data_IF_775333577829
#
_entry.id   IF_775333577829
#
_cell.length_a   1.000
_cell.length_b   1.000
_cell.length_c   1.000
_cell.angle_alpha   90.00
_cell.angle_beta   90.00
_cell.angle_gamma   90.00
#
_symmetry.space_group_name_H-M   'P 1'
#
loop_
_entity.id
_entity.type
_entity.pdbx_description
1 polymer ?
#
# COMPACT_ATOMS: atom_id res chain seq x y z
N UNK A 1 -5.72 -17.25 13.66
CA UNK A 1 -4.26 -17.13 13.16
C UNK A 1 -3.48 -16.50 15.00
N UNK A 2 -4.19 -15.46 15.79
CA UNK A 2 -3.37 -15.40 17.33
C UNK A 2 -3.21 -16.57 17.88
N UNK A 3 -3.69 -17.57 18.09
CA UNK A 3 -3.31 -18.76 18.44
C UNK A 3 -2.31 -19.45 17.95
N UNK A 4 -2.27 -19.76 16.58
CA UNK A 4 -1.01 -20.19 16.36
C UNK A 4 0.44 -19.49 16.74
N UNK A 5 0.24 -18.30 16.03
CA UNK A 5 1.53 -17.34 16.91
C UNK A 5 1.14 -17.40 18.36
N UNK A 6 0.35 -17.49 18.99
CA UNK A 6 0.56 -17.55 20.49
C UNK A 6 1.87 -18.53 21.13
N UNK A 7 1.80 -19.91 19.95
CA UNK A 7 3.00 -20.97 20.21
C UNK A 7 4.05 -20.73 19.77
N UNK A 8 4.34 -19.58 19.43
CA UNK A 8 5.50 -19.30 18.53
C UNK A 8 5.99 -18.19 19.31
N UNK A 9 5.54 -17.18 20.09
CA UNK A 9 5.76 -15.96 20.38
C UNK A 9 6.16 -16.44 21.87
N UNK A 10 7.43 -16.26 22.15
CA UNK A 10 8.06 -16.28 23.14
C UNK A 10 8.55 -14.75 24.15
N UNK A 11 8.43 -14.03 23.65
CA UNK A 11 8.98 -12.39 24.25
C UNK A 11 8.37 -11.25 23.61
N UNK A 12 8.77 -10.60 23.88
CA UNK A 12 8.02 -8.96 23.75
C UNK A 12 8.99 -8.63 22.28
N UNK A 13 10.23 -8.93 21.92
CA UNK A 13 10.83 -8.89 20.77
C UNK A 13 10.32 -9.88 19.76
N UNK A 14 10.28 -11.23 20.19
CA UNK A 14 9.34 -12.14 18.97
C UNK A 14 8.06 -11.74 18.65
N UNK A 15 6.98 -10.75 19.55
CA UNK A 15 5.56 -10.42 19.31
C UNK A 15 6.19 -9.51 18.48
N UNK A 16 6.84 -8.58 18.37
CA UNK A 16 7.07 -7.34 17.36
C UNK A 16 7.26 -7.81 16.35
N UNK A 17 8.52 -8.41 15.72
CA UNK A 17 8.66 -9.37 14.85
C UNK A 17 7.94 -9.72 14.34
N UNK A 18 6.96 -10.46 14.69
CA UNK A 18 6.02 -10.95 14.19
C UNK A 18 4.99 -10.59 13.60
N UNK A 19 4.55 -9.52 14.36
CA UNK A 19 3.73 -8.08 13.69
C UNK A 19 4.48 -7.56 12.87
N UNK A 20 5.59 -6.94 13.05
CA UNK A 20 6.23 -6.60 11.38
C UNK A 20 6.10 -7.59 10.54
N UNK A 21 6.40 -8.95 10.58
CA UNK A 21 6.78 -9.61 9.51
C UNK A 21 5.19 -9.66 8.76
N UNK A 22 4.07 -10.19 9.69
CA UNK A 22 2.83 -10.08 9.40
C UNK A 22 2.31 -8.32 8.88
N UNK A 23 2.85 -7.28 8.76
CA UNK A 23 2.23 -6.77 8.00
C UNK A 23 3.43 -6.66 6.62
N UNK A 24 4.36 -6.80 6.72
CA UNK A 24 5.34 -7.34 5.59
C UNK A 24 4.42 -8.42 4.32
N UNK A 25 3.81 -9.14 4.87
CA UNK A 25 3.22 -10.21 4.60
C UNK A 25 1.60 -9.74 3.56
N UNK A 26 0.83 -9.02 4.35
CA UNK A 26 -0.16 -7.61 3.54
C UNK A 26 0.01 -6.85 3.36
N UNK A 27 0.83 -6.84 2.06
CA UNK A 27 1.66 -5.53 1.79
C UNK A 27 0.52 -4.92 0.47
N UNK A 28 -0.51 -5.91 -0.10
CA UNK A 28 -1.47 -5.87 -1.08
C UNK A 28 -2.71 -3.88 -0.84
N UNK A 29 -2.52 -3.77 0.64
CA UNK A 29 -3.30 -2.65 1.06
C UNK A 29 -2.98 -2.40 2.35
N UNK A 30 -2.83 -0.58 2.09
CA UNK A 30 -2.47 -0.37 3.85
C UNK A 30 -3.88 0.21 4.76
N UNK A 31 -4.96 0.05 4.29
CA UNK A 31 -5.68 -0.45 4.81
C UNK A 31 -5.78 -1.46 5.65
N UNK A 32 -6.34 -2.71 4.43
CA UNK A 32 -6.36 -3.91 5.44
C UNK A 32 -5.18 -4.74 5.89
N UNK A 33 -4.16 -4.02 5.64
CA UNK A 33 -3.08 -4.43 6.67
C UNK A 33 -3.00 -3.63 8.14
N UNK A 34 -2.94 -2.39 7.82
CA UNK A 34 -3.66 -1.58 9.61
C UNK A 34 -4.60 -2.33 10.15
N UNK A 35 -5.99 -2.97 9.39
CA UNK A 35 -6.78 -3.57 10.25
C UNK A 35 -6.29 -4.98 10.89
N UNK A 36 -5.60 -5.59 9.95
CA UNK A 36 -5.69 -7.13 10.30
C UNK A 36 -4.63 -7.25 10.87
N UNK A 37 -3.16 -6.65 10.72
CA UNK A 37 -2.28 -6.99 11.84
C UNK A 37 -2.67 -6.38 13.37
N UNK A 38 -3.18 -4.84 12.98
CA UNK A 38 -3.79 -4.66 14.27
C UNK A 38 -4.13 -5.11 14.65
N UNK A 39 -5.42 -5.62 14.93
CA UNK A 39 -6.59 -6.76 15.43
C UNK A 39 -6.01 -7.44 15.52
N UNK A 40 -5.44 -8.38 14.83
CA UNK A 40 -4.52 -9.50 15.16
C UNK A 40 -3.52 -9.82 16.22
N UNK A 41 -2.77 -8.73 16.23
CA UNK A 41 -1.49 -8.52 16.77
C UNK A 41 -2.10 -7.98 18.12
N UNK A 42 -2.68 -7.16 18.59
CA UNK A 42 -3.55 -6.51 19.93
C UNK A 42 -3.75 -7.37 21.12
N UNK A 43 -3.76 -8.77 21.09
CA UNK A 43 -3.91 -9.64 21.89
C UNK A 43 -2.79 -9.63 22.47
N UNK A 44 -1.72 -10.26 22.07
CA UNK A 44 -0.41 -10.89 21.76
C UNK A 44 0.36 -9.21 22.63
N UNK A 45 0.34 -8.09 21.61
CA UNK A 45 0.84 -7.27 22.30
C UNK A 45 0.84 -6.78 23.98
N UNK A 46 -0.42 -6.63 23.63
CA UNK A 46 -1.21 -6.68 25.57
C UNK A 46 -0.34 -7.76 26.42
N UNK A 47 -0.43 -8.81 26.13
CA UNK A 47 0.12 -9.95 26.81
C UNK A 47 1.54 -9.68 26.93
N UNK A 48 2.23 -9.36 25.73
CA UNK A 48 3.88 -8.81 26.20
C UNK A 48 4.37 -7.32 26.51
N UNK A 49 3.18 -6.93 26.86
CA UNK A 49 3.28 -5.44 27.69
C UNK A 49 3.92 -4.55 26.91
N UNK A 50 3.70 -4.01 25.58
CA UNK A 50 4.15 -3.66 24.45
C UNK A 50 2.75 -2.62 24.67
N UNK A 51 3.17 -1.52 24.31
CA UNK A 51 2.40 -0.18 24.23
C UNK A 51 1.51 0.19 23.11
N UNK A 52 0.00 0.76 23.35
CA UNK A 52 -0.95 0.66 21.71
C UNK A 52 -0.25 1.72 21.00
N UNK A 53 0.41 2.50 20.88
CA UNK A 53 1.45 3.54 20.38
C UNK A 53 2.21 2.81 19.53
N UNK A 54 3.22 1.67 20.28
CA UNK A 54 4.13 1.04 19.67
C UNK A 54 3.74 0.39 18.67
N UNK A 55 2.58 -0.68 18.89
CA UNK A 55 1.66 -1.59 17.93
C UNK A 55 1.31 -0.21 17.04
N UNK A 56 0.63 0.56 17.03
CA UNK A 56 0.33 1.46 16.04
C UNK A 56 1.86 2.14 15.09
N UNK A 57 2.55 2.38 15.69
CA UNK A 57 3.73 2.83 15.08
C UNK A 57 3.91 1.39 14.17
N UNK A 58 4.24 0.27 14.52
CA UNK A 58 4.65 -1.11 13.67
C UNK A 58 3.61 -1.28 12.49
N UNK A 59 2.59 -0.87 13.11
CA UNK A 59 1.75 -1.33 11.93
C UNK A 59 1.74 -0.15 10.48
N UNK A 60 1.59 0.97 11.11
CA UNK A 60 1.90 2.12 10.35
C UNK A 60 2.64 1.89 9.19
N UNK A 61 3.99 2.00 10.08
CA UNK A 61 5.00 1.69 9.40
C UNK A 61 5.68 0.43 8.41
N UNK A 62 4.77 -0.70 8.36
CA UNK A 62 4.68 -1.49 7.93
C UNK A 62 3.43 -1.30 6.59
N UNK A 63 2.37 -1.30 6.86
CA UNK A 63 1.54 -0.83 5.95
C UNK A 63 1.73 0.30 4.70
N UNK A 64 1.75 1.48 5.04
CA UNK A 64 1.68 2.35 3.57
C UNK A 64 3.48 1.81 2.98
N UNK A 65 4.89 1.86 3.82
CA UNK A 65 5.89 1.46 3.39
C UNK A 65 5.64 0.21 2.30
N UNK A 66 5.28 -1.01 2.50
CA UNK A 66 5.37 -1.80 2.05
C UNK A 66 4.34 -1.78 0.81
N UNK A 67 2.95 -1.18 0.77
CA UNK A 67 2.22 -1.03 0.04
C UNK A 67 3.10 0.02 -1.01
N UNK A 68 3.72 0.89 -1.04
CA UNK A 68 4.81 1.67 -2.06
C UNK A 68 5.89 0.56 -2.50
N UNK A 69 6.33 -0.45 -1.72
CA UNK A 69 7.58 -1.01 -2.11
C UNK A 69 7.09 -2.27 -3.00
N UNK A 70 5.86 -2.95 -2.58
CA UNK A 70 5.33 -3.94 -3.19
C UNK A 70 5.31 -3.72 -5.39
N UNK A 71 5.33 -4.73 -5.82
CA UNK A 71 5.29 -4.72 -6.95
C UNK A 71 3.70 -4.54 -7.32
N UNK A 72 3.05 -4.92 -6.84
CA UNK A 72 1.67 -4.94 -6.98
C UNK A 72 0.72 -4.35 -5.88
N UNK A 73 -0.04 -3.74 -5.65
CA UNK A 73 -0.89 -3.08 -4.41
C UNK A 73 -1.51 -1.91 -4.74
N UNK A 74 -2.79 -2.03 -3.85
CA UNK A 74 -3.53 -0.23 -4.51
C UNK A 74 -2.93 1.11 -4.73
N UNK A 75 -1.98 0.94 -4.01
CA UNK A 75 -1.07 2.14 -4.17
C UNK A 75 -0.24 2.41 -5.74
N UNK A 76 0.30 1.04 -6.32
CA UNK A 76 0.98 0.92 -7.53
C UNK A 76 -0.44 1.26 -8.68
N UNK A 77 -1.29 0.86 -8.59
CA UNK A 77 -2.45 0.74 -9.70
C UNK A 77 -2.87 2.24 -9.54
N UNK A 78 -3.05 2.85 -8.74
CA UNK A 78 -3.31 4.78 -8.49
C UNK A 78 -2.04 5.15 -8.85
N UNK A 79 -0.68 5.03 -8.45
CA UNK A 79 0.45 6.01 -9.04
C UNK A 79 0.72 5.97 -10.08
N UNK A 80 0.14 4.77 -11.20
CA UNK A 80 0.49 4.14 -12.37
C UNK A 80 -0.50 4.96 -13.31
N UNK A 81 -1.78 5.21 -12.71
CA UNK A 81 -2.63 5.99 -13.11
C UNK A 81 -2.47 7.35 -13.64
N UNK A 82 -2.14 8.20 -12.43
CA UNK A 82 -1.68 9.64 -12.13
C UNK A 82 -0.23 9.63 -13.36
N UNK A 83 0.83 8.84 -13.25
CA UNK A 83 1.90 9.07 -13.93
C UNK A 83 1.43 9.18 -15.32
N UNK A 84 0.65 8.17 -15.82
CA UNK A 84 0.45 7.57 -16.79
C UNK A 84 -0.41 8.79 -17.44
N UNK A 85 -1.62 9.85 -16.34
CA UNK A 85 -2.17 10.90 -16.58
C UNK A 85 -1.37 12.35 -17.47
N UNK A 86 -0.15 12.30 -16.33
CA UNK A 86 0.60 13.33 -16.75
C UNK A 86 1.74 12.78 -18.04
N UNK A 87 2.07 12.07 -18.23
CA UNK A 87 3.39 11.88 -19.34
C UNK A 87 2.82 11.94 -20.43
N UNK A 88 1.05 11.31 -20.69
CA UNK A 88 0.31 11.42 -21.95
C UNK A 88 -0.44 13.16 -22.13
N UNK A 89 -0.53 13.77 -21.00
CA UNK A 89 -0.61 15.30 -21.14
C UNK A 89 0.36 16.26 -21.77
N UNK A 90 1.58 15.39 -21.65
CA UNK A 90 3.05 16.19 -22.21
C UNK A 90 3.33 15.48 -23.17
N UNK A 91 2.89 14.39 -23.50
CA UNK A 91 2.98 13.63 -25.00
C UNK A 91 4.68 12.78 -24.98
N UNK A 92 4.89 12.46 -23.44
CA UNK A 92 5.85 11.44 -23.20
C UNK A 92 5.70 10.56 -23.33
N UNK A 93 6.23 9.55 -24.63
CA UNK A 93 5.86 7.61 -24.95
C UNK A 93 6.45 7.35 -23.91
N UNK A 94 6.49 7.06 -22.92
CA UNK A 94 7.37 6.14 -21.70
C UNK A 94 6.24 5.51 -20.91
N UNK A 95 6.14 4.25 -20.44
CA UNK A 95 5.79 3.18 -20.08
C UNK A 95 5.77 3.82 -18.06
N UNK A 96 4.23 4.13 -17.85
CA UNK A 96 4.13 4.69 -16.21
C UNK A 96 4.91 3.24 -15.45
N UNK A 97 4.59 1.81 -15.82
CA UNK A 97 4.68 0.97 -15.07
C UNK A 97 6.33 0.82 -14.79
N UNK A 98 7.00 0.95 -15.76
CA UNK A 98 8.30 0.98 -16.17
C UNK A 98 9.33 2.07 -15.39
N UNK A 99 8.54 3.41 -15.15
CA UNK A 99 8.91 4.92 -14.61
C UNK A 99 8.88 4.43 -13.42
N UNK A 100 7.69 3.80 -12.67
CA UNK A 100 7.46 3.32 -11.30
C UNK A 100 8.67 2.11 -10.41
N UNK A 101 8.60 1.36 -11.67
CA UNK A 101 9.48 0.37 -11.16
C UNK A 101 10.81 0.81 -10.79
N UNK A 102 11.22 1.73 -11.70
CA UNK A 102 13.01 2.46 -11.31
C UNK A 102 12.73 3.23 -10.66
N UNK A 103 11.86 3.90 -9.92
CA UNK A 103 11.66 5.00 -8.45
C UNK A 103 11.82 3.96 -7.46
N UNK A 104 11.43 2.30 -7.65
CA UNK A 104 11.42 1.57 -6.16
C UNK A 104 12.56 1.81 -5.15
N UNK A 105 14.06 1.59 -6.33
CA UNK A 105 15.30 1.81 -4.79
C UNK A 105 15.38 3.32 -4.48
N UNK A 106 14.53 4.25 -5.12
CA UNK A 106 14.62 5.99 -4.45
C UNK A 106 13.56 6.19 -3.73
N UNK A 107 12.68 5.10 -3.57
CA UNK A 107 11.79 5.43 -1.91
C UNK A 107 12.56 5.36 -0.57
N UNK A 108 13.40 5.90 -0.39
CA UNK A 108 14.34 6.01 0.71
C UNK A 108 13.56 5.87 1.94
N UNK A 109 12.13 6.92 2.53
CA UNK A 109 11.72 6.84 3.01
C UNK A 109 10.86 5.50 3.63
N UNK A 110 10.41 4.52 2.81
CA UNK A 110 9.57 3.39 2.93
C UNK A 110 10.47 2.04 3.50
N UNK A 111 12.42 2.09 2.50
CA UNK A 111 12.83 1.28 2.59
C UNK A 111 13.40 1.25 4.26
N UNK A 112 13.58 3.11 4.82
CA UNK A 112 14.57 3.54 6.26
C UNK A 112 13.37 2.88 6.86
N UNK A 113 12.04 3.43 6.67
CA UNK A 113 11.09 3.60 8.00
C UNK A 113 10.66 1.71 8.21
N UNK A 114 10.46 0.26 7.16
CA UNK A 114 10.77 -0.60 7.44
C UNK A 114 11.82 -1.39 8.46
N UNK A 115 13.36 -0.78 7.60
CA UNK A 115 14.74 -1.33 8.54
C UNK A 115 14.70 -1.01 10.07
N UNK A 116 13.54 0.68 9.96
CA UNK A 116 14.14 1.19 11.51
C UNK A 116 13.34 0.60 12.25
N UNK A 117 12.05 0.31 11.89
CA UNK A 117 11.15 -0.36 13.11
C UNK A 117 11.91 -1.85 13.13
N UNK A 118 12.30 -2.36 12.46
CA UNK A 118 13.36 -3.97 12.80
C UNK A 118 14.33 -3.33 13.64
N UNK A 119 15.05 -1.95 13.39
CA UNK A 119 16.10 -2.22 14.38
C UNK A 119 15.47 -1.74 15.43
N UNK A 120 14.84 -1.31 15.72
CA UNK A 120 14.12 -0.69 17.47
C UNK A 120 13.94 -1.93 17.92
N UNK A 121 12.81 -2.57 17.63
CA UNK A 121 12.28 -3.76 18.35
C UNK A 121 13.66 -4.70 18.66
N UNK A 122 14.37 -4.85 17.40
CA UNK A 122 16.06 -5.65 17.74
C UNK A 122 17.35 -5.35 18.92
N UNK A 123 17.33 -3.89 18.72
CA UNK A 123 17.69 -3.74 19.68
C UNK A 123 17.51 -2.87 21.00
N UNK A 124 16.08 -3.27 21.58
CA UNK A 124 15.40 -2.53 22.06
C UNK A 124 15.70 -1.60 22.96
N UNK A 125 15.77 -0.55 22.08
CA UNK A 125 16.05 0.68 21.95
C UNK A 125 15.65 1.99 21.44
N UNK A 126 13.94 1.90 22.32
CA UNK A 126 12.82 3.28 22.20
C UNK A 126 13.58 4.38 23.13
N UNK A 127 13.46 5.31 22.31
CA UNK A 127 13.70 6.93 22.48
C UNK A 127 12.39 7.78 22.57
N UNK A 128 12.52 8.78 22.95
CA UNK A 128 11.42 9.98 23.18
C UNK A 128 10.53 9.84 24.10
N UNK A 129 9.08 9.85 23.05
CA UNK A 129 7.87 9.69 23.90
C UNK A 129 7.46 8.12 23.54
N UNK A 130 8.40 7.25 22.59
CA UNK A 130 8.15 6.28 22.88
C UNK A 130 8.53 4.92 23.96
N UNK A 131 9.41 5.81 24.62
CA UNK A 131 10.21 5.41 25.52
C UNK A 131 9.36 5.68 26.94
N UNK A 132 9.06 6.60 26.93
CA UNK A 132 7.75 6.47 27.88
C UNK A 132 6.72 5.59 28.10
N UNK A 133 6.22 5.88 26.59
CA UNK A 133 5.45 4.85 26.19
C UNK A 133 5.34 3.11 26.67
N UNK A 134 6.60 2.65 26.33
CA UNK A 134 7.12 1.53 26.99
C UNK A 134 7.20 1.49 28.07
N UNK A 135 8.04 2.14 29.15
CA UNK A 135 8.03 1.84 30.46
C UNK A 135 6.93 1.96 31.14
N UNK A 136 5.49 2.97 30.63
CA UNK A 136 4.29 2.78 31.32
C UNK A 136 3.52 1.65 30.60
N UNK A 137 3.90 1.10 29.46
CA UNK A 137 3.47 -0.64 29.27
C UNK A 137 3.97 -1.47 29.72
N UNK A 138 5.25 -1.15 30.56
CA UNK A 138 6.18 -2.88 31.25
C UNK A 138 5.31 -2.83 32.67
N UNK A 139 5.16 -1.21 33.09
CA UNK A 139 4.26 -0.95 34.38
C UNK A 139 2.78 -1.45 34.26
N UNK A 140 2.05 -1.88 33.16
CA UNK A 140 0.62 -2.67 33.17
C UNK A 140 -0.22 -1.67 32.48
N UNK A 141 0.70 -0.20 32.59
CA UNK A 141 -0.91 0.77 31.77
C UNK A 141 -0.33 0.38 30.07
N UNK A 142 -0.96 -0.19 29.68
CA UNK A 142 -1.25 -0.12 27.89
C UNK A 142 -1.47 1.01 26.85
N UNK A 143 -2.60 1.77 27.28
CA UNK A 143 -2.90 3.45 27.19
C UNK A 143 -2.48 4.66 28.06
N UNK A 144 -2.02 5.65 27.47
CA UNK A 144 -2.04 6.69 28.26
C UNK A 144 -3.47 7.24 28.44
N UNK A 145 -3.59 7.35 30.34
CA UNK A 145 -5.01 7.66 30.24
C UNK A 145 -5.68 8.47 29.91
N UNK A 146 -4.92 9.94 29.14
CA UNK A 146 -5.36 10.48 28.25
C UNK A 146 -5.84 9.94 26.96
N UNK A 147 -5.42 8.91 26.51
CA UNK A 147 -5.61 8.66 25.26
C UNK A 147 -7.34 8.53 24.90
N UNK A 148 -7.76 9.42 23.79
CA UNK A 148 -8.83 8.66 23.03
C UNK A 148 -8.81 8.21 21.74
N UNK A 149 -8.72 6.69 21.87
CA UNK A 149 -8.81 5.92 20.88
C UNK A 149 -9.70 6.31 19.62
N UNK A 150 -8.78 6.57 18.52
CA UNK A 150 -9.81 7.21 17.43
C UNK A 150 -10.41 6.35 16.58
N UNK A 151 -10.31 4.82 16.62
CA UNK A 151 -10.67 4.22 16.11
C UNK A 151 -11.36 2.95 17.32
N UNK A 152 -12.55 2.74 18.06
CA UNK A 152 -13.12 2.08 19.33
C UNK A 152 -13.80 0.79 18.35
N UNK A 153 -12.51 -0.33 17.64
CA UNK A 153 -13.31 -1.55 16.91
C UNK A 153 -13.94 -2.24 17.70
N UNK A 154 -14.30 -2.17 18.74
CA UNK A 154 -15.13 -3.15 20.12
C UNK A 154 -16.74 -2.53 19.23
N UNK A 155 -16.67 -1.13 19.08
CA UNK A 155 -17.93 -0.71 18.47
C UNK A 155 -18.10 -1.23 17.32
N UNK A 156 -18.01 -1.44 16.41
CA UNK A 156 -18.10 -2.35 14.76
C UNK A 156 -19.38 -4.14 15.16
N UNK A 157 -19.50 -4.33 16.49
CA UNK A 157 -20.47 -5.82 16.19
C UNK A 157 -19.70 -6.66 16.20
N UNK A 158 -18.92 -6.61 15.21
CA UNK A 158 -18.62 -8.03 14.51
C UNK A 158 -17.31 -8.97 15.57
N UNK A 159 -17.82 -9.14 16.94
CA UNK A 159 -17.38 -9.97 18.07
C UNK A 159 -17.28 -11.25 17.48
N UNK A 160 -16.37 -12.10 16.90
CA UNK A 160 -16.58 -13.56 16.94
C UNK A 160 -17.49 -14.39 17.98
N UNK A 161 -18.72 -14.89 17.43
CA UNK A 161 -19.69 -15.60 18.42
C UNK A 161 -18.66 -16.37 18.86
N UNK A 162 -18.98 -16.59 20.62
CA UNK A 162 -18.27 -16.81 21.47
C UNK A 162 -18.49 -18.52 21.19
N UNK A 163 -19.12 -18.98 20.43
CA UNK A 163 -19.35 -20.34 19.89
C UNK A 163 -19.01 -21.11 18.78
N UNK A 164 -18.35 -20.18 18.06
CA UNK A 164 -17.18 -20.77 16.78
C UNK A 164 -16.11 -20.84 16.95
N UNK A 165 -15.68 -22.16 16.73
CA UNK A 165 -13.96 -22.16 16.73
C UNK A 165 -13.29 -21.32 15.74
N UNK A 166 -12.14 -20.24 15.87
CA UNK A 166 -11.71 -19.63 15.02
C UNK A 166 -10.89 -20.63 14.06
N UNK A 167 -11.07 -20.57 12.55
CA UNK A 167 -10.35 -21.21 11.64
C UNK A 167 -9.57 -19.93 10.79
N UNK A 168 -8.15 -20.48 10.81
CA UNK A 168 -7.21 -19.67 10.16
C UNK A 168 -7.81 -19.57 9.01
N UNK A 169 -7.62 -20.15 8.32
CA UNK A 169 -7.91 -20.76 6.80
C UNK A 169 -9.49 -19.58 6.55
N UNK A 170 -9.97 -19.05 7.15
CA UNK A 170 -11.17 -18.18 6.76
C UNK A 170 -10.74 -16.52 6.24
N UNK A 171 -9.25 -16.56 7.16
CA UNK A 171 -8.94 -15.00 6.62
C UNK A 171 -8.07 -14.88 5.83
N UNK A 172 -6.96 -16.47 5.73
CA UNK A 172 -6.46 -16.07 4.62
C UNK A 172 -6.64 -16.69 3.52
N UNK A 173 -7.18 -17.41 2.88
CA UNK A 173 -7.76 -18.64 1.97
C UNK A 173 -8.41 -17.28 1.19
N UNK A 174 -9.28 -16.02 1.03
CA UNK A 174 -9.61 -15.16 0.30
C UNK A 174 -8.38 -14.20 0.05
N UNK A 175 -7.49 -13.96 0.83
CA UNK A 175 -6.32 -12.87 0.64
C UNK A 175 -5.50 -13.72 -0.54
N UNK A 176 -5.42 -15.15 -0.63
CA UNK A 176 -4.41 -15.80 -1.60
C UNK A 176 -5.27 -15.82 -2.92
N UNK A 177 -6.78 -15.81 -2.46
CA UNK A 177 -7.64 -15.94 -3.66
C UNK A 177 -7.28 -14.58 -4.77
N UNK A 178 -7.49 -13.62 -3.77
CA UNK A 178 -7.19 -12.40 -4.50
C UNK A 178 -5.49 -12.11 -5.07
N UNK A 179 -4.42 -12.53 -4.60
CA UNK A 179 -3.45 -12.95 -5.04
C UNK A 179 -3.11 -13.35 -6.22
N UNK A 180 -3.46 -15.06 -6.03
CA UNK A 180 -3.73 -15.43 -7.15
C UNK A 180 -4.18 -15.49 -8.56
N UNK A 181 -5.18 -14.81 -8.23
CA UNK A 181 -5.94 -13.92 -9.26
C UNK A 181 -5.43 -12.88 -9.92
N UNK A 182 -4.71 -11.62 -8.96
CA UNK A 182 -4.28 -10.79 -9.85
C UNK A 182 -2.82 -11.24 -10.40
N UNK A 183 -1.93 -11.94 -9.99
CA UNK A 183 -1.02 -12.55 -10.49
C UNK A 183 -0.89 -12.99 -11.79
N UNK A 184 -2.26 -13.86 -12.16
CA UNK A 184 -2.89 -14.71 -13.07
C UNK A 184 -2.90 -14.08 -14.29
N UNK A 185 -4.59 -12.77 -13.64
CA UNK A 185 -4.92 -12.24 -14.29
C UNK A 185 -3.99 -10.72 -14.77
N UNK A 186 -3.02 -10.17 -14.51
CA UNK A 186 -1.99 -9.84 -14.99
C UNK A 186 -1.00 -10.35 -16.01
N UNK A 187 -0.94 -11.32 -15.97
CA UNK A 187 -0.11 -12.09 -16.79
C UNK A 187 -0.76 -12.61 -17.81
N UNK A 188 -2.40 -12.92 -17.36
CA UNK A 188 -2.89 -13.30 -18.92
C UNK A 188 -3.42 -12.08 -19.89
N UNK A 189 -3.50 -10.74 -19.00
CA UNK A 189 -4.20 -9.54 -19.77
C UNK A 189 -2.95 -8.69 -20.65
N UNK A 190 -1.67 -9.09 -19.59
CA UNK A 190 -0.11 -8.88 -20.24
C UNK A 190 -0.07 -9.21 -21.71
N UNK A 191 -0.15 -10.43 -21.14
CA UNK A 191 -0.19 -11.32 -22.74
C UNK A 191 -0.65 -11.10 -24.00
N UNK A 192 -1.87 -10.82 -23.44
CA UNK A 192 -3.30 -10.74 -24.37
C UNK A 192 -3.25 -9.60 -25.23
N UNK A 193 -2.79 -8.52 -24.49
CA UNK A 193 -1.84 -6.93 -24.83
C UNK A 193 -0.98 -7.32 -26.06
N UNK A 194 0.29 -7.87 -25.28
CA UNK A 194 1.61 -8.11 -26.27
C UNK A 194 1.41 -9.46 -27.36
N UNK A 195 0.47 -9.96 -27.44
CA UNK A 195 -0.40 -10.60 -28.84
C UNK A 195 -0.91 -9.51 -29.93
N UNK A 196 -1.24 -8.61 -29.31
CA UNK A 196 -2.29 -7.67 -30.19
C UNK A 196 -0.99 -6.84 -30.77
N UNK A 197 0.38 -6.33 -30.05
CA UNK A 197 1.68 -5.91 -30.61
C UNK A 197 1.99 -6.93 -31.28
N UNK A 198 2.19 -7.79 -31.42
CA UNK A 198 3.01 -8.63 -32.01
C UNK A 198 4.37 -8.99 -31.48
N UNK A 199 4.36 -8.87 -30.29
CA UNK A 199 5.65 -9.33 -29.70
C UNK A 199 6.24 -10.63 -29.51
N UNK A 200 7.24 -10.98 -30.09
CA UNK A 200 7.97 -12.06 -29.43
C UNK A 200 7.55 -12.94 -28.15
N UNK A 201 7.77 -11.91 -27.75
CA UNK A 201 7.95 -12.42 -26.14
C UNK A 201 6.51 -13.32 -25.29
N UNK A 202 5.18 -12.75 -26.47
CA UNK A 202 3.67 -13.49 -25.97
C UNK A 202 3.69 -14.79 -26.40
N UNK A 203 4.81 -15.10 -27.24
CA UNK A 203 4.58 -16.48 -28.10
C UNK A 203 4.99 -17.99 -26.64
N UNK A 204 6.15 -16.84 -25.55
CA UNK A 204 6.88 -18.01 -24.81
C UNK A 204 5.84 -18.15 -23.82
N UNK A 205 6.19 -19.73 -23.56
CA UNK A 205 5.43 -20.24 -22.02
C UNK A 205 5.94 -19.39 -20.73
N UNK A 206 4.96 -19.88 -19.81
CA UNK A 206 5.43 -19.34 -18.70
C UNK A 206 6.41 -19.98 -18.11
N UNK A 207 6.63 -20.86 -18.42
CA UNK A 207 8.34 -21.80 -17.70
C UNK A 207 9.46 -21.26 -18.92
N UNK A 208 8.70 -21.20 -19.94
CA UNK A 208 10.11 -20.64 -20.90
C UNK A 208 10.55 -19.00 -20.57
N UNK A 209 9.73 -18.46 -19.85
CA UNK A 209 10.16 -17.22 -19.42
C UNK A 209 10.69 -17.18 -17.64
N UNK A 210 10.38 -18.27 -17.27
CA UNK A 210 10.73 -18.16 -15.68
C UNK A 210 11.94 -18.78 -15.78
N UNK A 211 12.36 -19.85 -16.48
CA UNK A 211 13.69 -19.82 -16.90
C UNK A 211 14.32 -19.39 -17.42
N UNK A 212 14.25 -18.54 -18.54
CA UNK A 212 14.99 -17.23 -19.32
C UNK A 212 16.04 -16.83 -18.06
N UNK A 213 17.17 -16.37 -18.42
CA UNK A 213 18.37 -15.58 -17.80
C UNK A 213 17.81 -14.17 -17.46
N UNK A 214 16.45 -14.21 -18.35
CA UNK A 214 16.05 -12.82 -18.16
C UNK A 214 14.01 -12.41 -17.48
N UNK A 215 14.01 -13.74 -16.83
CA UNK A 215 12.70 -13.84 -16.21
C UNK A 215 12.11 -12.61 -15.63
N UNK A 216 13.12 -11.60 -14.79
CA UNK A 216 12.34 -10.31 -13.97
C UNK A 216 12.12 -9.46 -15.12
N UNK A 217 12.94 -9.05 -16.00
CA UNK A 217 12.60 -8.13 -16.98
C UNK A 217 11.04 -8.76 -18.13
N UNK A 218 11.41 -9.89 -18.57
CA UNK A 218 9.84 -10.59 -19.24
C UNK A 218 8.69 -10.37 -18.70
N UNK A 219 8.68 -10.73 -17.34
CA UNK A 219 7.45 -10.67 -16.39
C UNK A 219 7.14 -9.17 -16.32
N UNK A 220 8.22 -8.36 -16.12
CA UNK A 220 8.31 -7.14 -15.90
C UNK A 220 7.77 -6.11 -17.43
N UNK A 221 7.60 -6.53 -18.00
CA UNK A 221 6.72 -6.35 -19.89
C UNK A 221 6.03 -6.89 -19.84
N UNK A 222 5.59 -7.87 -19.69
CA UNK A 222 4.05 -8.68 -19.29
C UNK A 222 3.10 -7.60 -18.70
N UNK A 223 3.56 -7.41 -17.38
CA UNK A 223 2.45 -6.86 -16.34
C UNK A 223 2.59 -5.88 -16.60
N UNK A 224 3.62 -4.88 -17.17
CA UNK A 224 3.56 -3.35 -17.22
C UNK A 224 2.68 -2.96 -18.72
N UNK A 225 2.32 -4.26 -19.44
CA UNK A 225 1.63 -4.11 -20.47
C UNK A 225 -0.14 -4.53 -20.60
N UNK A 226 -0.40 -4.72 -19.06
CA UNK A 226 -1.53 -5.48 -18.61
C UNK A 226 -2.91 -4.30 -18.23
N UNK A 227 -3.82 -4.73 -18.52
CA UNK A 227 -4.67 -3.91 -18.17
C UNK A 227 -4.86 -3.97 -16.26
N UNK A 228 -4.06 -3.39 -15.18
CA UNK A 228 -3.78 -3.35 -14.01
C UNK A 228 -5.61 -3.36 -13.41
N UNK A 229 -6.11 -2.18 -13.72
CA UNK A 229 -7.48 -2.18 -13.31
C UNK A 229 -8.12 -2.99 -13.74
N UNK A 230 -8.88 -3.71 -14.53
CA UNK A 230 -9.52 -4.97 -14.73
C UNK A 230 -9.16 -6.13 -14.15
N UNK A 231 -8.16 -6.03 -14.01
CA UNK A 231 -7.26 -7.54 -13.41
C UNK A 231 -7.65 -7.24 -11.72
N UNK A 232 -7.56 -6.28 -11.39
CA UNK A 232 -7.59 -5.60 -9.69
C UNK A 232 -8.95 -6.38 -9.31
N UNK A 233 -10.51 -5.17 -10.04
CA UNK A 233 -11.43 -5.50 -10.15
C UNK A 233 -11.72 -6.63 -10.04
N UNK A 234 -11.61 -7.55 -11.11
CA UNK A 234 -11.89 -9.11 -10.87
C UNK A 234 -11.06 -10.16 -9.50
N UNK A 235 -10.14 -9.54 -9.27
CA UNK A 235 -9.30 -10.25 -7.99
C UNK A 235 -10.17 -9.74 -6.81
N UNK A 236 -10.59 -8.45 -6.90
CA UNK A 236 -11.23 -8.12 -5.53
C UNK A 236 -12.53 -8.67 -5.20
N UNK A 237 -13.31 -8.84 -6.45
CA UNK A 237 -14.74 -9.83 -6.37
C UNK A 237 -14.30 -11.06 -6.34
N UNK A 238 -13.55 -11.64 -6.25
CA UNK A 238 -13.34 -13.60 -6.50
C UNK A 238 -12.91 -13.17 -5.51
N UNK A 239 -11.85 -12.82 -4.20
CA UNK A 239 -12.30 -12.31 -3.18
C UNK A 239 -12.91 -11.99 -2.02
N UNK A 240 -14.06 -11.03 -2.43
CA UNK A 240 -14.69 -11.23 -1.58
C UNK A 240 -16.28 -12.09 -1.52
N UNK A 241 -16.09 -12.99 -3.10
CA UNK A 241 -16.99 -14.05 -3.03
C UNK A 241 -16.74 -15.08 -2.45
N UNK A 242 -15.23 -15.58 -2.18
CA UNK A 242 -14.67 -16.72 -1.41
C UNK A 242 -14.54 -16.63 -0.22
N UNK A 243 -14.50 -15.00 0.42
CA UNK A 243 -15.21 -15.07 1.42
C UNK A 243 -16.46 -15.00 2.49
N UNK A 244 -17.40 -14.86 1.36
CA UNK A 244 -18.81 -14.78 1.46
C UNK A 244 -19.45 -16.38 1.42
N UNK A 245 -18.77 -17.32 0.48
CA UNK A 245 -19.15 -18.58 0.61
C UNK A 245 -18.29 -19.10 1.36
N UNK A 246 -17.17 -19.09 2.03
CA UNK A 246 -16.84 -19.69 3.31
C UNK A 246 -17.09 -19.62 4.33
N UNK A 247 -17.57 -18.71 4.36
CA UNK A 247 -18.56 -18.25 5.37
C UNK A 247 -20.10 -18.72 6.03
N UNK A 248 -20.56 -18.74 4.37
CA UNK A 248 -21.69 -19.42 4.14
C UNK A 248 -21.95 -21.10 4.39
N UNK A 249 -20.70 -21.99 3.66
CA UNK A 249 -20.79 -23.60 3.72
C UNK A 249 -20.39 -23.44 4.94
N UNK A 250 -19.37 -23.05 5.64
CA UNK A 250 -18.89 -23.40 7.39
C UNK A 250 -20.60 -22.98 7.92
N UNK A 251 -21.89 -22.13 7.80
CA UNK A 251 -22.80 -21.85 8.82
C UNK A 251 -22.38 -21.07 9.53
N UNK A 252 -21.31 -20.19 9.57
CA UNK A 252 -20.46 -18.87 10.37
C UNK A 252 -21.34 -17.76 10.83
N UNK A 253 -21.69 -17.49 9.40
CA UNK A 253 -22.31 -15.94 9.08
C UNK A 253 -23.74 -16.42 8.00
N UNK A 254 -25.08 -15.74 8.08
CA UNK A 254 -25.58 -16.03 7.29
C UNK A 254 -25.83 -15.09 6.20
N UNK A 255 -25.72 -15.24 4.16
CA UNK A 255 -26.22 -14.53 3.89
C UNK A 255 -26.17 -12.49 4.07
N UNK A 256 -27.29 -12.41 4.70
CA UNK A 256 -27.32 -11.34 5.40
C UNK A 256 -26.21 -10.82 6.18
N UNK A 257 -25.94 -11.22 6.81
CA UNK A 257 -24.53 -11.08 7.65
C UNK A 257 -23.44 -10.80 7.35
N UNK A 258 -23.26 -11.64 5.68
CA UNK A 258 -21.64 -11.45 5.29
C UNK A 258 -21.94 -10.64 4.13
N UNK A 259 -23.06 -10.24 3.49
CA UNK A 259 -23.51 -9.14 2.69
C UNK A 259 -23.53 -7.74 4.01
N UNK A 260 -23.92 -7.25 4.73
CA UNK A 260 -23.46 -6.50 5.92
C UNK A 260 -22.06 -6.06 6.09
N UNK A 261 -21.46 -7.16 6.60
CA UNK A 261 -19.93 -7.32 6.37
C UNK A 261 -18.93 -6.55 5.30
N UNK A 262 -19.72 -7.14 4.34
CA UNK A 262 -19.07 -6.69 3.10
C UNK A 262 -19.24 -5.23 2.46
N UNK A 263 -20.53 -4.31 3.25
CA UNK A 263 -21.13 -3.34 3.38
C UNK A 263 -19.93 -2.25 3.88
N UNK A 264 -19.79 -2.37 5.05
CA UNK A 264 -19.17 -2.17 6.01
C UNK A 264 -17.73 -2.08 5.36
N UNK A 265 -17.07 -3.25 5.34
CA UNK A 265 -15.73 -3.13 4.53
C UNK A 265 -15.82 -1.80 3.37
N UNK A 266 -16.91 -2.43 2.37
CA UNK A 266 -16.63 -1.04 1.50
C UNK A 266 -16.43 0.55 1.84
N UNK A 267 -17.81 0.60 3.16
CA UNK A 267 -18.20 2.01 3.60
C UNK A 267 -16.81 2.51 4.26
N UNK A 268 -15.88 1.39 4.99
CA UNK A 268 -14.82 2.23 5.27
C UNK A 268 -13.63 2.72 4.22
N UNK A 269 -14.09 2.13 2.90
CA UNK A 269 -12.49 2.62 1.84
C UNK A 269 -13.37 4.07 1.14
N UNK A 270 -14.84 4.75 1.53
CA UNK A 270 -15.18 5.06 0.91
C UNK A 270 -14.50 6.66 0.78
N UNK A 271 -13.59 7.35 1.74
CA UNK A 271 -13.01 7.92 1.86
C UNK A 271 -11.91 7.82 1.05
N UNK A 272 -10.93 6.94 0.69
CA UNK A 272 -10.00 6.85 -0.35
C UNK A 272 -10.83 6.72 -2.04
N UNK A 273 -12.12 6.49 -1.84
CA UNK A 273 -12.60 6.71 -3.40
C UNK A 273 -12.69 8.20 -3.55
N UNK A 274 -13.16 8.76 -2.38
CA UNK A 274 -13.40 10.37 -2.65
C UNK A 274 -12.30 11.46 -2.95
N UNK A 275 -11.28 10.42 -2.33
CA UNK A 275 -9.70 11.80 -2.66
C UNK A 275 -9.42 10.88 -4.13
N UNK A 276 -9.07 10.03 -4.76
CA UNK A 276 -9.33 9.28 -6.20
C UNK A 276 -10.52 10.00 -7.06
N UNK A 277 -11.04 10.25 -7.02
CA UNK A 277 -12.19 11.15 -7.55
C UNK A 277 -11.60 12.84 -7.67
N UNK A 278 -11.55 13.38 -6.87
CA UNK A 278 -11.20 14.14 -6.33
C UNK A 278 -9.59 14.88 -6.89
N UNK A 279 -8.59 14.22 -6.83
CA UNK A 279 -7.41 13.81 -7.63
C UNK A 279 -7.31 14.00 -8.78
N UNK A 280 -7.87 12.97 -9.92
CA UNK A 280 -8.23 13.08 -11.22
C UNK A 280 -9.24 14.38 -11.71
N UNK A 281 -10.05 15.15 -10.86
CA UNK A 281 -10.36 16.41 -11.09
C UNK A 281 -9.51 17.51 -11.27
N UNK A 282 -9.03 17.59 -10.39
CA UNK A 282 -7.83 18.20 -10.21
C UNK A 282 -6.24 18.07 -10.89
N UNK A 283 -5.76 17.07 -11.55
CA UNK A 283 -4.94 16.97 -12.38
C UNK A 283 -5.43 17.58 -13.50
N UNK A 284 -6.98 16.96 -14.03
CA UNK A 284 -7.02 17.74 -14.90
C UNK A 284 -6.97 18.95 -15.09
N UNK A 285 -7.71 19.71 -13.82
CA UNK A 285 -7.38 21.31 -13.96
C UNK A 285 -6.49 21.45 -14.18
N UNK A 286 -5.33 21.11 -13.39
CA UNK A 286 -3.21 21.62 -13.34
C UNK A 286 -3.41 22.01 -14.93
N UNK A 287 -3.79 21.20 -15.24
CA UNK A 287 -3.36 20.61 -17.16
C UNK A 287 -4.07 21.48 -18.10
N UNK A 288 -5.51 21.49 -18.18
CA UNK A 288 -6.32 22.71 -18.38
C UNK A 288 -5.43 24.40 -18.12
N UNK A 289 -5.24 24.67 -16.56
CA UNK A 289 -4.93 25.86 -16.43
C UNK A 289 -3.20 25.94 -16.42
N UNK A 290 -2.22 24.79 -17.01
CA UNK A 290 -1.25 25.17 -17.82
C UNK A 290 -0.40 25.74 -16.57
N UNK A 291 -0.66 24.64 -15.40
CA UNK A 291 -0.05 25.38 -14.36
C UNK A 291 1.73 25.23 -14.35
N UNK A 292 1.96 23.48 -14.59
CA UNK A 292 3.30 23.43 -14.52
C UNK A 292 4.35 24.30 -15.27
N UNK A 293 3.59 24.57 -16.81
CA UNK A 293 4.43 25.66 -17.67
C UNK A 293 4.14 27.28 -16.75
N UNK A 294 3.65 27.38 -16.34
CA UNK A 294 3.75 28.98 -15.40
C UNK A 294 4.88 28.88 -14.22
N UNK A 295 4.82 27.24 -13.54
CA UNK A 295 5.64 27.40 -13.02
C UNK A 295 7.39 26.99 -13.23
N UNK A 296 7.29 26.40 -14.01
CA UNK A 296 8.44 26.12 -14.82
C UNK A 296 9.25 27.35 -15.68
N UNK A 297 8.34 28.08 -16.49
CA UNK A 297 8.68 29.43 -16.49
C UNK A 297 9.52 30.42 -15.46
N UNK A 298 9.13 30.39 -13.97
CA UNK A 298 9.09 31.20 -13.11
C UNK A 298 10.37 30.49 -12.72
N UNK A 299 10.52 29.17 -12.33
CA UNK A 299 11.78 28.27 -11.52
C UNK A 299 13.11 27.83 -12.46
N UNK A 300 12.75 27.93 -13.75
CA UNK A 300 14.10 27.73 -14.95
C UNK A 300 15.24 28.26 -14.79
N UNK A 301 15.15 29.69 -14.20
CA UNK A 301 16.14 30.76 -14.21
C UNK A 301 16.76 30.88 -13.23
N UNK A 302 16.52 29.77 -11.53
CA UNK A 302 16.52 30.28 -10.42
C UNK A 302 16.41 28.99 -9.40
N UNK A 303 16.64 28.02 -10.22
CA UNK A 303 16.32 26.36 -9.43
C UNK A 303 17.43 25.42 -9.67
N UNK A 304 18.33 25.08 -8.44
CA UNK A 304 19.39 24.27 -8.76
C UNK A 304 18.31 22.72 -9.35
N UNK A 305 17.93 22.23 -10.33
CA UNK A 305 17.43 20.85 -10.38
C UNK A 305 17.79 19.67 -9.30
N UNK A 306 19.29 19.89 -8.99
CA UNK A 306 19.49 18.71 -7.78
C UNK A 306 18.60 19.32 -6.56
N UNK A 307 18.33 20.29 -6.21
CA UNK A 307 17.81 20.74 -4.98
C UNK A 307 16.11 19.96 -4.88
N UNK A 308 15.67 20.02 -6.50
CA UNK A 308 14.05 19.70 -6.68
C UNK A 308 13.69 18.64 -5.93
N UNK A 309 13.75 17.57 -5.86
CA UNK A 309 13.80 16.43 -4.99
C UNK A 309 13.28 16.62 -3.62
N UNK A 310 14.49 17.71 -2.97
CA UNK A 310 14.61 17.81 -1.58
C UNK A 310 13.40 19.00 -1.18
N UNK A 311 13.25 19.56 -2.07
CA UNK A 311 11.95 20.53 -1.90
C UNK A 311 10.65 19.82 -2.50
N UNK A 312 10.82 19.54 -2.75
CA UNK A 312 9.46 18.75 -3.04
C UNK A 312 9.25 17.47 -1.93
N UNK A 313 10.32 16.67 -1.54
CA UNK A 313 9.96 16.03 -0.01
C UNK A 313 9.51 16.90 0.85
N UNK A 314 9.39 17.87 1.26
CA UNK A 314 9.65 18.95 2.25
C UNK A 314 8.05 19.64 2.14
N UNK A 315 7.81 20.00 0.75
CA UNK A 315 6.48 20.34 0.23
C UNK A 315 5.23 18.97 0.37
N UNK A 316 5.98 18.03 0.12
CA UNK A 316 4.70 16.86 0.07
C UNK A 316 4.77 16.87 1.94
N UNK A 317 6.04 16.31 2.31
CA UNK A 317 5.81 16.46 4.34
C UNK A 317 4.49 17.62 4.77
N UNK A 318 4.69 18.65 4.27
CA UNK A 318 4.11 19.66 4.59
C UNK A 318 2.43 19.41 4.29
N UNK A 319 2.47 19.07 2.97
CA UNK A 319 0.57 18.60 2.54
C UNK A 319 0.08 17.88 3.08
N UNK A 320 0.69 16.59 3.12
CA UNK A 320 0.67 15.47 4.36
C UNK A 320 0.44 15.48 5.79
N UNK A 321 0.73 16.58 6.42
CA UNK A 321 0.90 17.20 7.54
C UNK A 321 -0.32 17.56 7.81
N UNK A 322 -0.70 18.79 6.70
CA UNK A 322 -2.08 19.40 6.78
C UNK A 322 -3.24 18.67 6.20
N UNK A 323 -2.96 17.66 5.76
CA UNK A 323 -3.91 17.00 4.79
C UNK A 323 -4.56 15.74 5.83
N UNK A 324 -3.36 14.98 6.53
CA UNK A 324 -3.39 14.29 7.44
C UNK A 324 -3.50 12.39 6.58
N UNK A 325 -3.20 12.58 4.85
CA UNK A 325 -3.35 11.64 3.92
C UNK A 325 -2.71 11.35 2.95
N UNK A 326 -1.84 10.58 3.24
CA UNK A 326 -1.03 10.01 1.82
C UNK A 326 -1.93 9.75 0.50
N UNK A 327 -3.01 9.58 0.54
CA UNK A 327 -3.66 9.42 -1.02
C UNK A 327 -3.87 10.53 -1.34
N UNK A 328 -3.95 11.75 -0.49
CA UNK A 328 -4.22 12.75 -0.99
C UNK A 328 -3.26 14.05 -1.59
N UNK A 329 -1.82 13.76 -0.84
CA UNK A 329 -0.73 14.21 -0.75
C UNK A 329 -0.45 13.77 -2.44
N UNK A 330 -0.41 12.43 -2.37
CA UNK A 330 0.19 11.81 -3.87
C UNK A 330 -0.83 12.61 -5.23
N UNK A 331 -2.25 12.47 -4.83
CA UNK A 331 -3.25 13.32 -6.07
C UNK A 331 -2.60 14.69 -6.02
N UNK A 332 -2.40 15.14 -5.13
CA UNK A 332 -1.75 16.77 -5.60
C UNK A 332 -0.26 16.63 -6.56
N UNK A 333 0.37 16.01 -5.89
CA UNK A 333 1.93 16.42 -5.88
C UNK A 333 2.53 15.53 -7.03
N UNK A 334 1.60 14.40 -7.49
CA UNK A 334 2.05 13.98 -8.94
C UNK A 334 1.60 14.66 -9.94
N UNK A 335 0.55 14.93 -9.88
CA UNK A 335 -0.04 15.78 -11.92
C UNK A 335 0.64 17.09 -11.23
N UNK A 336 1.38 17.78 -10.40
CA UNK A 336 2.10 18.80 -10.11
C UNK A 336 3.53 18.71 -10.53
N UNK A 337 4.25 17.80 -9.89
CA UNK A 337 5.98 17.42 -10.05
C UNK A 337 6.33 16.89 -11.01
N UNK A 338 5.44 16.22 -11.64
CA UNK A 338 5.77 14.96 -13.16
C UNK A 338 5.80 16.04 -14.00
N UNK A 339 5.23 16.73 -14.08
CA UNK A 339 4.80 18.03 -15.71
C UNK A 339 6.26 18.79 -15.37
N UNK A 340 6.58 19.26 -13.94
CA UNK A 340 7.50 20.51 -13.79
C UNK A 340 9.01 20.17 -14.22
N UNK A 341 8.91 18.65 -13.52
CA UNK A 341 10.06 17.89 -14.37
C UNK A 341 10.41 17.09 -15.48
N UNK A 342 9.34 16.97 -16.40
CA UNK A 342 9.28 16.96 -17.91
C UNK A 342 10.20 18.25 -18.51
N UNK A 343 9.31 19.30 -17.93
CA UNK A 343 9.78 20.66 -18.35
C UNK A 343 11.02 21.13 -18.20
N UNK A 344 11.45 20.75 -16.91
CA UNK A 344 12.66 21.04 -16.33
C UNK A 344 13.99 20.22 -17.02
N UNK A 345 13.68 18.80 -17.68
CA UNK A 345 14.60 18.19 -17.93
C UNK A 345 14.53 18.81 -19.70
N UNK A 346 13.47 19.09 -20.46
CA UNK A 346 13.92 19.40 -21.84
C UNK A 346 14.56 20.56 -21.78
N UNK A 347 14.93 21.39 -20.65
CA UNK A 347 16.04 22.57 -20.67
C UNK A 347 17.53 22.47 -20.78
N UNK A 348 17.73 21.46 -19.75
CA UNK A 348 18.70 20.92 -19.40
C UNK A 348 19.42 19.60 -19.71
N UNK A 349 20.23 19.26 -20.85
CA UNK A 349 20.83 18.51 -21.67
C UNK A 349 21.27 17.58 -20.80
N UNK A 350 22.19 17.76 -19.91
CA UNK A 350 23.66 17.30 -18.78
C UNK A 350 22.67 16.48 -18.06
N UNK A 351 21.49 16.49 -18.11
CA UNK A 351 20.51 15.25 -16.95
C UNK A 351 19.06 14.55 -17.72
N UNK A 352 19.36 14.46 -18.91
CA UNK A 352 18.30 13.61 -20.09
C UNK A 352 18.97 12.16 -20.19
#
# INVERSE_FOLDING_TARGET
IVEALSKKVKSAKSTQMYTWLMGIFIFFDDYTNTLIVGNTMRPLTDKWKISREKLAYIVDSTAAPMASLALISTWIGFEISLINQSLTAYGVEYDAYSLLLSSIPLRFYSIISLLFVFLIFTLKKDFGPMLTAEKRARAGKLLNENAVPLSDFEASGLNPSKFIKPKWFNGVIPIIVVIVVTFTGLYLSGKSALVVKGEPLAAKSFFGILFSGSAFRDLGSIISSADSFRVLLWASMMGALSAILLSFVQKILKLRESITAMVQGMKSMMMAILILVMAWSLGVVLVELKTADYLVSLLSSNLDIRLFPAIVFVFSGIIAFSTGTSWGTISIMFPLVIPITIGLMAGSPDLR
#
